data_IF_913864943280
#
_entry.id   IF_913864943280
#
_cell.length_a   1.000
_cell.length_b   1.000
_cell.length_c   1.000
_cell.angle_alpha   90.00
_cell.angle_beta   90.00
_cell.angle_gamma   90.00
#
_symmetry.space_group_name_H-M   'P 1'
#
loop_
_entity.id
_entity.type
_entity.pdbx_description
1 polymer ?
#
# COMPACT_ATOMS: atom_id res chain seq x y z
N UNK A 1 15.72 -35.72 68.16
CA UNK A 1 14.46 -35.65 68.53
C UNK A 1 13.25 -35.59 67.67
N UNK A 2 12.75 -36.66 67.47
CA UNK A 2 11.16 -37.70 67.42
C UNK A 2 10.03 -36.36 68.73
N UNK A 3 8.86 -36.44 67.78
CA UNK A 3 8.32 -37.41 67.14
C UNK A 3 7.08 -37.03 66.35
N UNK A 4 6.96 -38.64 65.12
CA UNK A 4 5.16 -38.39 65.14
C UNK A 4 4.31 -38.38 66.22
N UNK A 5 2.71 -38.06 65.43
CA UNK A 5 1.99 -38.90 65.52
C UNK A 5 1.10 -38.59 64.16
N UNK A 6 1.10 -40.39 63.32
CA UNK A 6 0.51 -41.17 63.43
C UNK A 6 -0.81 -40.81 63.56
N UNK A 7 -2.00 -40.99 62.25
CA UNK A 7 -3.24 -41.41 62.16
C UNK A 7 -3.14 -42.03 61.14
N UNK A 8 -3.34 -43.64 61.31
CA UNK A 8 -3.78 -44.40 60.32
C UNK A 8 -4.95 -44.33 59.61
N UNK A 9 -5.61 -44.48 58.68
CA UNK A 9 -6.48 -44.67 57.75
C UNK A 9 -6.52 -46.39 57.56
N UNK A 10 -6.91 -47.04 57.82
CA UNK A 10 -7.45 -48.51 57.26
C UNK A 10 -8.00 -48.11 55.87
N UNK A 11 -7.74 -48.84 54.85
CA UNK A 11 -8.29 -48.74 53.90
C UNK A 11 -9.04 -50.38 53.88
N UNK A 12 -9.89 -50.56 53.37
CA UNK A 12 -10.72 -51.68 53.26
C UNK A 12 -10.27 -52.25 52.12
N UNK A 13 -9.67 -53.15 51.70
CA UNK A 13 -9.59 -54.52 50.85
C UNK A 13 -11.01 -55.24 50.44
N UNK A 14 -11.40 -54.14 49.49
CA UNK A 14 -12.55 -54.79 48.08
C UNK A 14 -12.44 -55.00 47.36
N UNK A 15 -12.28 -56.39 46.36
CA UNK A 15 -12.92 -55.47 44.79
C UNK A 15 -11.76 -56.41 43.66
N UNK A 16 -11.39 -57.70 44.44
CA UNK A 16 -10.66 -58.51 43.62
C UNK A 16 -11.16 -58.75 42.56
N UNK A 17 -11.86 -57.95 41.11
CA UNK A 17 -12.05 -58.68 40.16
C UNK A 17 -11.34 -59.81 39.48
N UNK A 18 -11.31 -61.11 39.70
CA UNK A 18 -10.25 -61.79 39.17
C UNK A 18 -10.73 -62.11 37.66
N UNK A 19 -10.42 -61.26 36.73
CA UNK A 19 -10.36 -61.79 35.49
C UNK A 19 -9.70 -61.88 34.61
N UNK A 20 -9.28 -63.54 34.51
CA UNK A 20 -8.13 -63.97 33.98
C UNK A 20 -8.21 -64.12 32.75
N UNK A 21 -7.71 -62.99 31.93
CA UNK A 21 -7.04 -63.26 30.51
C UNK A 21 -5.94 -63.61 30.16
N UNK A 22 -6.62 -64.98 29.43
CA UNK A 22 -5.17 -65.78 29.44
C UNK A 22 -4.89 -65.18 27.60
N UNK A 23 -3.77 -64.43 27.79
CA UNK A 23 -2.90 -63.43 25.98
C UNK A 23 -1.72 -64.19 25.72
N UNK A 24 -1.17 -65.15 24.53
CA UNK A 24 -0.17 -65.35 24.05
C UNK A 24 0.20 -64.37 23.48
N UNK A 25 0.62 -63.36 23.80
CA UNK A 25 1.79 -62.29 23.17
C UNK A 25 1.77 -61.37 24.00
N UNK A 26 3.46 -60.73 23.25
CA UNK A 26 3.97 -59.64 24.30
C UNK A 26 3.57 -59.35 25.19
N UNK A 27 3.27 -58.67 26.77
CA UNK A 27 2.43 -57.83 27.15
C UNK A 27 2.39 -56.53 27.20
N UNK A 28 1.95 -55.78 26.40
CA UNK A 28 1.94 -54.25 26.68
C UNK A 28 1.80 -53.76 28.61
N UNK A 29 2.73 -53.50 28.78
CA UNK A 29 2.76 -53.06 30.19
C UNK A 29 1.67 -51.64 30.48
N UNK A 30 0.95 -51.76 30.44
CA UNK A 30 -0.47 -50.59 30.92
C UNK A 30 -0.02 -50.28 32.02
N UNK A 31 0.95 -49.71 32.77
CA UNK A 31 0.76 -48.95 34.00
C UNK A 31 -0.58 -47.60 33.46
N UNK A 32 -1.55 -48.44 34.36
CA UNK A 32 -2.50 -46.98 34.85
C UNK A 32 -2.33 -46.40 35.92
N UNK A 33 -2.20 -45.11 36.22
CA UNK A 33 -1.64 -44.43 37.56
C UNK A 33 -3.30 -44.89 38.18
N UNK A 34 -2.83 -44.97 39.10
CA UNK A 34 -4.54 -44.56 39.99
C UNK A 34 -5.22 -43.43 39.45
N UNK A 35 -6.48 -43.35 39.15
CA UNK A 35 -7.51 -41.92 39.22
C UNK A 35 -6.97 -41.28 40.69
N UNK A 36 -6.39 -40.19 40.90
CA UNK A 36 -6.10 -39.14 42.39
C UNK A 36 -7.67 -38.72 41.78
N UNK A 37 -8.86 -39.42 42.72
CA UNK A 37 -10.28 -38.42 42.94
C UNK A 37 -9.74 -37.61 43.72
N UNK A 38 -8.92 -36.49 43.17
CA UNK A 38 -8.73 -35.10 43.52
C UNK A 38 -9.91 -34.23 43.86
N UNK A 39 -10.08 -33.12 44.86
CA UNK A 39 -11.23 -32.47 45.16
C UNK A 39 -12.00 -31.85 43.77
N UNK A 40 -13.19 -31.90 43.45
CA UNK A 40 -13.80 -31.14 42.02
C UNK A 40 -13.30 -29.56 42.09
N UNK A 41 -12.63 -29.44 41.12
CA UNK A 41 -11.72 -28.29 40.64
C UNK A 41 -12.71 -27.29 41.26
N UNK A 42 -12.18 -26.10 42.46
CA UNK A 42 -13.38 -25.04 42.78
C UNK A 42 -13.72 -24.30 41.45
N UNK A 43 -14.95 -24.16 41.13
CA UNK A 43 -15.47 -23.30 40.27
C UNK A 43 -14.65 -21.89 39.83
N UNK A 44 -14.32 -21.70 38.52
CA UNK A 44 -13.33 -20.28 38.35
C UNK A 44 -15.08 -19.31 38.89
N UNK A 45 -14.71 -18.42 39.56
CA UNK A 45 -15.23 -17.42 40.28
C UNK A 45 -15.62 -16.26 38.60
N UNK A 46 -16.46 -16.20 38.35
CA UNK A 46 -16.74 -15.10 37.36
C UNK A 46 -16.17 -13.64 37.99
N UNK A 47 -15.81 -13.10 37.07
CA UNK A 47 -15.05 -11.91 37.33
C UNK A 47 -15.92 -11.00 37.49
N UNK A 48 -15.86 -9.75 38.07
CA UNK A 48 -16.95 -8.85 38.65
C UNK A 48 -17.22 -8.53 36.89
N UNK A 49 -18.93 -7.54 37.31
CA UNK A 49 -18.53 -7.22 35.92
C UNK A 49 -18.17 -5.84 35.43
N UNK A 50 -17.70 -5.32 36.42
CA UNK A 50 -16.64 -4.23 36.48
C UNK A 50 -15.60 -4.41 36.02
N UNK A 51 -14.45 -5.42 36.42
CA UNK A 51 -13.42 -5.83 36.19
C UNK A 51 -12.95 -5.83 34.75
N UNK A 52 -14.56 -6.73 34.09
CA UNK A 52 -14.46 -6.73 32.49
C UNK A 52 -15.04 -5.84 31.63
N UNK A 53 -15.89 -4.89 32.15
CA UNK A 53 -15.94 -2.93 31.41
C UNK A 53 -14.88 -2.19 31.77
N UNK A 54 -14.23 -2.52 32.72
CA UNK A 54 -12.93 -1.85 32.49
C UNK A 54 -11.79 -2.52 31.64
N UNK A 55 -11.73 -4.18 31.64
CA UNK A 55 -10.74 -4.35 30.50
C UNK A 55 -11.31 -4.06 29.08
N UNK A 56 -12.41 -4.21 28.88
CA UNK A 56 -12.82 -3.50 27.56
C UNK A 56 -12.56 -2.19 27.09
N UNK A 57 -12.98 -1.40 27.92
CA UNK A 57 -12.73 0.04 27.83
C UNK A 57 -11.36 0.20 27.58
N UNK A 58 -10.15 -0.12 28.48
CA UNK A 58 -8.47 -0.03 28.28
C UNK A 58 -8.59 -1.16 26.22
N UNK A 59 -8.85 -1.87 26.14
CA UNK A 59 -9.02 -2.67 25.13
C UNK A 59 -9.26 -1.47 23.90
N UNK A 60 -10.83 -1.17 24.00
CA UNK A 60 -10.90 0.22 22.91
C UNK A 60 -10.38 0.94 22.76
N UNK A 61 -9.72 1.91 23.87
CA UNK A 61 -8.91 3.25 24.15
C UNK A 61 -7.27 2.84 23.31
N UNK A 62 -7.28 1.25 23.67
CA UNK A 62 -5.77 0.90 22.60
C UNK A 62 -5.94 1.34 21.74
N UNK A 63 -6.89 0.36 21.15
CA UNK A 63 -7.17 -0.01 19.23
C UNK A 63 -7.72 1.50 18.81
N UNK A 64 -8.02 2.32 19.57
CA UNK A 64 -8.66 3.99 18.97
C UNK A 64 -7.49 4.80 18.70
N UNK A 65 -6.06 4.68 20.01
CA UNK A 65 -4.91 5.03 20.27
C UNK A 65 -4.15 4.87 18.58
N UNK A 66 -4.27 3.57 18.12
CA UNK A 66 -3.83 2.40 17.38
C UNK A 66 -4.10 2.94 16.12
N UNK A 67 -5.57 2.89 16.00
CA UNK A 67 -6.24 3.96 15.10
C UNK A 67 -6.01 4.97 14.33
N UNK A 68 -6.30 5.96 15.92
CA UNK A 68 -5.10 7.07 15.71
C UNK A 68 -3.76 7.66 15.11
N UNK A 69 -3.44 6.33 15.11
CA UNK A 69 -1.61 6.65 14.59
C UNK A 69 -1.66 5.94 13.07
N UNK A 70 -2.16 4.97 12.92
CA UNK A 70 -2.63 4.52 11.48
C UNK A 70 -2.88 5.62 10.69
N UNK A 71 -3.82 5.96 11.33
CA UNK A 71 -4.50 6.97 10.12
C UNK A 71 -3.56 8.57 9.66
N UNK A 72 -2.70 8.91 11.21
CA UNK A 72 -1.85 9.66 10.93
C UNK A 72 -0.77 9.64 10.24
N UNK A 73 -0.34 8.45 9.88
CA UNK A 73 1.06 7.51 9.18
C UNK A 73 0.67 7.51 7.68
N UNK A 74 -1.37 6.86 7.42
CA UNK A 74 -1.03 7.28 6.20
C UNK A 74 -2.00 8.19 5.36
N UNK A 75 -1.51 9.29 5.94
CA UNK A 75 -1.65 10.87 5.14
C UNK A 75 -0.17 11.62 4.98
N UNK A 76 1.03 10.47 5.18
CA UNK A 76 2.74 11.16 4.99
C UNK A 76 2.39 10.48 3.37
N UNK A 77 2.98 10.76 2.95
CA UNK A 77 3.32 10.78 1.46
C UNK A 77 4.58 10.56 1.08
N UNK A 78 4.63 9.47 -0.11
CA UNK A 78 6.14 9.01 -0.06
C UNK A 78 6.84 10.38 -0.55
N UNK A 79 8.28 10.15 0.05
CA UNK A 79 9.15 11.12 -0.65
C UNK A 79 9.18 11.13 -1.90
N UNK A 80 9.70 12.01 -3.18
CA UNK A 80 9.73 12.28 -4.56
C UNK A 80 11.49 12.24 -4.33
N UNK A 81 12.10 11.33 -4.58
CA UNK A 81 13.38 11.12 -4.59
C UNK A 81 14.48 12.27 -5.70
N UNK A 82 13.53 12.52 -6.82
CA UNK A 82 13.64 12.94 -8.03
C UNK A 82 14.23 14.54 -7.97
N UNK A 83 13.10 14.97 -6.76
CA UNK A 83 12.60 16.82 -6.40
C UNK A 83 14.53 16.85 -5.15
N UNK A 84 15.29 15.79 -4.69
CA UNK A 84 15.88 16.35 -3.38
C UNK A 84 17.31 15.68 -4.23
N UNK A 85 17.90 16.40 -3.94
CA UNK A 85 19.19 16.15 -4.35
C UNK A 85 19.86 15.51 -3.42
N UNK A 86 20.60 14.46 -3.99
CA UNK A 86 21.52 13.19 -3.15
C UNK A 86 22.81 14.35 -2.29
N UNK A 87 22.34 13.71 -0.76
CA UNK A 87 23.72 14.25 -0.19
C UNK A 87 25.07 14.19 -0.91
N UNK A 88 25.38 12.59 -1.24
CA UNK A 88 26.58 12.67 -2.00
C UNK A 88 27.41 13.22 -3.11
N UNK A 89 26.57 14.16 -3.95
CA UNK A 89 26.32 14.99 -4.56
C UNK A 89 26.89 16.30 -4.14
N UNK A 90 26.57 16.95 -3.16
CA UNK A 90 26.62 18.08 -1.99
C UNK A 90 28.04 17.92 -1.37
N UNK A 91 28.47 16.47 -0.70
CA UNK A 91 29.59 16.23 -0.04
C UNK A 91 31.09 16.13 -1.46
N UNK A 92 30.99 15.92 -2.48
CA UNK A 92 31.71 15.43 -3.86
C UNK A 92 32.06 17.16 -4.43
N UNK A 93 30.67 17.89 -4.26
CA UNK A 93 30.93 19.05 -4.61
C UNK A 93 31.97 19.64 -5.42
N UNK A 94 32.79 19.46 -4.39
CA UNK A 94 34.05 20.37 -4.75
C UNK A 94 35.35 19.72 -5.78
N UNK A 95 35.46 17.95 -6.03
CA UNK A 95 35.53 16.80 -6.50
C UNK A 95 34.90 16.63 -8.15
N UNK A 96 33.73 17.43 -8.16
CA UNK A 96 33.10 17.11 -9.73
C UNK A 96 32.76 18.08 -10.42
N UNK A 97 33.04 19.84 -9.12
CA UNK A 97 32.60 20.91 -10.14
C UNK A 97 33.82 20.92 -11.23
N UNK A 98 33.07 20.96 -12.29
CA UNK A 98 33.54 21.31 -13.56
C UNK A 98 33.86 23.11 -13.93
N UNK A 99 35.47 23.50 -14.02
CA UNK A 99 35.43 24.64 -14.62
C UNK A 99 35.00 25.62 -15.27
N UNK A 100 33.93 26.72 -15.48
CA UNK A 100 33.59 26.69 -16.77
C UNK A 100 33.84 28.06 -17.12
N UNK A 101 34.39 28.18 -18.23
CA UNK A 101 34.98 29.34 -18.50
C UNK A 101 33.81 30.61 -18.59
N UNK A 102 34.37 31.68 -18.33
CA UNK A 102 33.23 32.91 -18.69
C UNK A 102 33.02 33.07 -19.92
N UNK A 103 31.88 33.05 -20.45
CA UNK A 103 31.29 33.84 -21.43
C UNK A 103 31.69 34.82 -22.34
N UNK A 104 32.06 34.59 -23.43
CA UNK A 104 32.32 36.15 -24.41
C UNK A 104 31.15 37.01 -24.29
N UNK A 105 31.82 38.46 -24.30
CA UNK A 105 30.43 39.27 -24.30
C UNK A 105 29.51 38.89 -26.11
N UNK A 106 30.15 38.23 -26.89
CA UNK A 106 29.72 38.02 -28.20
C UNK A 106 28.44 36.67 -27.96
N UNK A 107 28.86 36.34 -27.10
CA UNK A 107 28.27 34.33 -26.89
C UNK A 107 26.82 35.37 -26.22
N UNK A 108 27.60 36.19 -24.77
CA UNK A 108 25.95 36.43 -24.05
C UNK A 108 25.05 37.41 -25.23
N UNK A 109 25.71 38.61 -25.81
CA UNK A 109 24.55 38.53 -27.05
C UNK A 109 24.18 37.72 -27.94
N UNK A 110 24.68 36.91 -28.51
CA UNK A 110 23.48 35.62 -29.11
C UNK A 110 22.86 34.93 -28.56
N UNK A 111 22.85 34.72 -27.09
CA UNK A 111 22.46 33.69 -26.49
C UNK A 111 20.88 34.66 -26.09
N UNK A 112 21.06 36.06 -25.88
CA UNK A 112 19.97 37.11 -25.46
C UNK A 112 19.11 36.96 -26.74
N UNK A 113 19.72 37.05 -28.28
CA UNK A 113 19.29 37.46 -29.38
C UNK A 113 18.24 36.17 -29.71
N UNK A 114 18.61 34.75 -29.35
CA UNK A 114 17.98 33.37 -29.64
C UNK A 114 17.01 33.58 -28.55
N UNK A 115 16.85 33.92 -27.40
CA UNK A 115 16.32 33.89 -26.29
C UNK A 115 14.88 34.62 -26.77
N UNK A 116 15.53 36.17 -26.87
CA UNK A 116 14.04 36.32 -28.09
C UNK A 116 13.51 36.19 -28.86
N UNK A 117 13.93 35.66 -29.61
CA UNK A 117 13.43 34.91 -30.97
C UNK A 117 12.15 33.51 -30.72
N UNK A 118 13.01 32.92 -29.73
CA UNK A 118 12.43 31.66 -29.15
C UNK A 118 11.30 32.16 -28.92
N UNK A 119 10.90 33.16 -27.60
CA UNK A 119 10.18 33.85 -26.98
C UNK A 119 8.78 34.25 -27.66
N UNK A 120 9.19 34.87 -28.63
CA UNK A 120 8.22 35.43 -29.61
C UNK A 120 7.48 34.17 -30.32
N UNK A 121 8.49 33.16 -30.94
CA UNK A 121 8.14 31.82 -31.61
C UNK A 121 6.99 31.05 -30.74
N UNK A 122 7.57 31.23 -29.78
CA UNK A 122 6.34 30.08 -28.34
C UNK A 122 5.32 31.03 -28.32
N UNK A 123 5.22 32.49 -28.71
CA UNK A 123 4.03 33.19 -28.65
C UNK A 123 3.44 33.40 -29.45
N UNK A 124 3.58 32.59 -30.66
CA UNK A 124 2.95 32.73 -31.94
C UNK A 124 2.16 31.52 -31.97
N UNK A 125 3.31 30.20 -31.90
CA UNK A 125 2.57 28.90 -31.21
C UNK A 125 1.20 29.21 -30.69
N UNK A 126 1.75 29.95 -29.39
CA UNK A 126 0.21 29.45 -28.21
C UNK A 126 -0.82 30.60 -28.85
N UNK A 127 -0.69 31.79 -29.61
CA UNK A 127 -1.39 32.57 -30.33
C UNK A 127 -2.64 31.63 -30.99
N UNK A 128 -1.57 30.64 -31.69
CA UNK A 128 -2.08 29.75 -32.98
C UNK A 128 -2.43 28.78 -31.86
N UNK A 129 -2.49 27.91 -31.19
CA UNK A 129 -3.07 27.19 -30.33
C UNK A 129 -4.92 28.17 -29.90
N UNK A 130 -4.65 28.68 -29.06
CA UNK A 130 -5.94 29.81 -28.81
C UNK A 130 -6.90 29.49 -29.79
N UNK A 131 -6.45 30.16 -31.00
CA UNK A 131 -7.03 31.00 -32.20
C UNK A 131 -7.83 29.34 -32.87
N UNK A 132 -7.42 27.81 -32.61
CA UNK A 132 -7.75 26.94 -33.08
C UNK A 132 -8.87 26.12 -32.04
N UNK A 133 -8.22 26.15 -30.68
CA UNK A 133 -9.17 25.93 -29.52
C UNK A 133 -11.07 26.40 -29.84
N UNK A 134 -10.41 28.34 -29.94
CA UNK A 134 -11.91 29.04 -30.28
C UNK A 134 -13.03 28.73 -31.24
N UNK A 135 -11.98 28.52 -32.58
CA UNK A 135 -12.43 27.86 -33.67
C UNK A 135 -13.35 26.43 -33.43
N UNK A 136 -12.98 25.76 -32.77
CA UNK A 136 -13.36 24.36 -32.06
C UNK A 136 -14.71 24.54 -31.05
N UNK A 137 -14.45 25.19 -30.25
CA UNK A 137 -15.64 25.52 -29.49
C UNK A 137 -16.79 26.05 -30.22
N UNK A 138 -16.42 27.33 -30.99
CA UNK A 138 -17.21 27.88 -31.59
C UNK A 138 -17.62 26.90 -32.59
N UNK A 139 -17.51 26.10 -33.13
CA UNK A 139 -18.01 24.72 -34.14
C UNK A 139 -19.09 24.10 -33.37
N UNK A 140 -18.16 23.75 -32.25
CA UNK A 140 -19.10 22.78 -31.48
C UNK A 140 -20.45 23.18 -30.93
N UNK A 141 -20.17 24.53 -30.37
CA UNK A 141 -21.40 24.69 -29.52
C UNK A 141 -22.87 25.52 -30.93
N UNK A 142 -21.76 25.95 -32.55
CA UNK A 142 -23.14 25.90 -33.28
C UNK A 142 -23.50 24.50 -33.61
N UNK A 143 -22.91 23.62 -33.55
CA UNK A 143 -23.47 22.52 -34.25
C UNK A 143 -24.24 21.69 -33.25
N UNK A 144 -24.07 22.65 -31.75
CA UNK A 144 -25.38 21.39 -30.74
C UNK A 144 -26.21 22.41 -30.69
N UNK A 145 -26.20 24.14 -31.27
CA UNK A 145 -27.33 24.93 -31.74
C UNK A 145 -28.64 24.32 -32.49
N UNK A 146 -27.81 23.70 -33.36
CA UNK A 146 -28.90 23.08 -34.99
C UNK A 146 -29.16 21.98 -34.38
N UNK A 147 -28.18 21.29 -33.63
CA UNK A 147 -28.91 20.02 -33.25
C UNK A 147 -30.18 20.15 -32.40
N UNK A 148 -30.02 21.18 -31.79
CA UNK A 148 -31.08 21.29 -30.57
C UNK A 148 -32.28 21.64 -31.18
N UNK A 149 -32.28 23.09 -32.03
CA UNK A 149 -33.72 22.87 -33.56
C UNK A 149 -34.07 22.02 -34.21
N UNK A 150 -33.20 20.93 -34.45
CA UNK A 150 -33.66 20.14 -35.33
C UNK A 150 -34.02 18.83 -34.32
N UNK A 151 -33.52 18.45 -33.34
CA UNK A 151 -34.06 17.41 -32.13
C UNK A 151 -33.89 17.60 -31.09
N UNK A 152 -34.14 18.03 -30.21
CA UNK A 152 -34.50 17.79 -28.45
C UNK A 152 -33.89 16.82 -27.72
N UNK A 153 -34.23 15.90 -28.55
CA UNK A 153 -33.88 14.26 -27.81
C UNK A 153 -32.52 13.96 -27.82
N UNK A 154 -31.81 14.05 -29.52
CA UNK A 154 -30.71 13.86 -29.82
C UNK A 154 -29.56 15.03 -28.93
N UNK A 155 -29.92 16.32 -28.78
CA UNK A 155 -29.40 16.99 -27.89
C UNK A 155 -28.98 16.92 -26.76
N UNK A 156 -30.42 16.05 -25.45
CA UNK A 156 -30.60 15.54 -24.61
C UNK A 156 -29.18 14.54 -24.20
N UNK A 157 -29.29 13.85 -25.21
CA UNK A 157 -28.22 12.86 -25.22
C UNK A 157 -27.27 13.39 -25.47
N UNK A 158 -26.26 14.23 -26.62
CA UNK A 158 -25.02 14.11 -26.97
C UNK A 158 -24.07 15.04 -25.60
N UNK A 159 -25.05 15.98 -24.86
CA UNK A 159 -24.45 17.07 -23.93
C UNK A 159 -24.21 15.84 -22.73
N UNK A 160 -24.41 14.28 -22.49
CA UNK A 160 -24.69 13.63 -21.41
C UNK A 160 -22.88 12.96 -21.69
N UNK A 161 -22.10 13.22 -20.62
CA UNK A 161 -20.97 12.80 -20.05
C UNK A 161 -20.69 11.15 -20.52
N UNK A 162 -20.08 11.06 -21.24
CA UNK A 162 -19.55 9.60 -21.67
C UNK A 162 -18.58 8.81 -20.63
N UNK A 163 -19.56 7.84 -20.03
CA UNK A 163 -18.57 7.09 -19.05
C UNK A 163 -17.36 6.45 -19.36
N UNK A 164 -17.70 5.82 -20.89
CA UNK A 164 -16.33 5.36 -21.48
C UNK A 164 -15.22 5.60 -21.83
N UNK A 165 -15.35 7.44 -22.08
CA UNK A 165 -14.16 7.98 -21.70
C UNK A 165 -13.06 7.93 -20.46
N UNK A 166 -13.45 6.88 -19.89
CA UNK A 166 -12.32 7.01 -18.67
C UNK A 166 -12.04 5.69 -18.39
N UNK A 167 -11.00 4.82 -18.06
CA UNK A 167 -9.71 5.83 -18.00
C UNK A 167 -9.18 5.57 -19.62
N UNK A 168 -8.88 7.03 -19.85
CA UNK A 168 -8.23 7.38 -21.06
C UNK A 168 -6.64 7.03 -20.76
N UNK A 169 -6.05 6.12 -22.34
CA UNK A 169 -4.60 6.08 -21.95
C UNK A 169 -3.94 6.18 -23.15
N UNK A 170 -3.04 6.81 -23.23
CA UNK A 170 -2.56 7.22 -24.81
C UNK A 170 -0.93 7.52 -24.17
N UNK A 171 -0.05 7.35 -25.64
CA UNK A 171 1.45 6.90 -25.52
C UNK A 171 1.50 7.93 -26.98
N UNK A 172 2.90 8.40 -26.61
CA UNK A 172 3.18 9.51 -26.94
C UNK A 172 3.75 9.21 -27.94
N UNK A 173 3.93 9.97 -29.13
CA UNK A 173 4.71 9.77 -30.32
C UNK A 173 6.06 9.41 -29.86
N UNK A 174 6.57 7.90 -30.25
CA UNK A 174 7.95 7.56 -30.49
C UNK A 174 8.91 8.90 -31.72
N UNK A 175 10.43 8.47 -31.23
CA UNK A 175 11.24 9.31 -32.00
C UNK A 175 11.49 8.24 -33.08
N UNK A 176 11.52 7.14 -33.36
CA UNK A 176 11.95 6.15 -34.68
C UNK A 176 10.55 5.22 -34.41
N UNK A 177 9.63 4.81 -35.52
CA UNK A 177 8.55 3.63 -35.68
C UNK A 177 9.43 2.45 -35.11
N UNK A 178 8.91 1.72 -34.26
CA UNK A 178 8.72 0.27 -34.51
C UNK A 178 9.64 -0.52 -35.53
N UNK A 179 10.25 -1.20 -35.61
CA UNK A 179 10.84 -2.49 -35.93
C UNK A 179 10.45 -3.73 -36.11
N UNK A 180 9.80 -4.16 -37.42
CA UNK A 180 9.08 -5.15 -37.40
C UNK A 180 9.56 -6.47 -37.55
N UNK A 181 9.30 -7.76 -36.95
CA UNK A 181 9.85 -8.77 -36.52
C UNK A 181 11.48 -8.73 -35.62
N UNK A 182 11.38 -7.67 -34.89
CA UNK A 182 12.87 -7.50 -34.27
C UNK A 182 13.28 -8.33 -32.86
N UNK A 183 14.00 -9.27 -32.83
CA UNK A 183 14.28 -9.89 -31.47
C UNK A 183 14.59 -9.20 -30.72
N UNK A 184 13.82 -9.00 -29.83
CA UNK A 184 14.83 -7.96 -28.27
C UNK A 184 15.30 -9.35 -28.03
N UNK A 185 16.55 -8.79 -27.34
CA UNK A 185 17.38 -9.79 -26.33
C UNK A 185 16.94 -9.92 -25.19
N UNK A 186 17.23 -11.63 -24.69
CA UNK A 186 16.76 -11.43 -23.33
C UNK A 186 17.61 -10.84 -22.45
N UNK A 187 16.56 -10.69 -20.84
CA UNK A 187 16.93 -10.28 -19.98
C UNK A 187 15.96 -10.07 -18.90
N UNK A 188 16.55 -10.03 -17.28
CA UNK A 188 15.69 -9.98 -16.42
C UNK A 188 15.34 -8.63 -15.93
N UNK A 189 14.27 -7.96 -15.50
CA UNK A 189 13.61 -6.89 -15.01
C UNK A 189 13.65 -7.17 -13.84
N UNK A 190 14.52 -6.82 -12.89
CA UNK A 190 14.61 -6.65 -11.55
C UNK A 190 14.08 -5.15 -10.76
N UNK A 191 12.73 -4.96 -10.18
CA UNK A 191 12.50 -4.16 -9.23
C UNK A 191 13.58 -3.50 -8.42
N UNK A 192 13.91 -2.38 -8.49
CA UNK A 192 15.22 -1.52 -7.37
C UNK A 192 14.03 -0.61 -6.94
N UNK A 193 12.72 -0.06 -7.23
CA UNK A 193 11.87 0.77 -6.12
C UNK A 193 11.96 0.31 -4.62
N UNK A 194 12.48 1.68 -4.37
CA UNK A 194 12.48 2.08 -1.89
C UNK A 194 10.88 1.51 -2.30
N UNK A 195 10.91 0.56 -1.27
CA UNK A 195 9.60 -0.10 -0.61
C UNK A 195 9.76 1.37 0.90
N UNK A 196 8.60 2.08 1.12
CA UNK A 196 8.14 3.08 2.05
C UNK A 196 7.44 2.35 2.87
N UNK A 197 7.47 1.63 4.23
CA UNK A 197 6.48 0.71 5.19
C UNK A 197 6.50 1.82 6.25
#
# INVERSE_FOLDING_TARGET
>A
MSLLPVLSRLLPLVGQSASRSVHSGTGLLFRSTPVLCAEPLKKKKKLDPQIVKQREERKRKRLEKQIRRLEKNARQLKPIEELEVPMELIDEQSKRKRNVPKPTAELLESRALLEKQWAKYRMQEKLADYQLFDRIVAAQAKALGELQLASDELYQRAIQPDPALLPFVAQGPVSTPPIKDYEQPDGEYIDVSRKWE
#
